data_IF_477082332202
#
_entry.id   IF_477082332202
#
_cell.length_a   1.000
_cell.length_b   1.000
_cell.length_c   1.000
_cell.angle_alpha   90.00
_cell.angle_beta   90.00
_cell.angle_gamma   90.00
#
_symmetry.space_group_name_H-M   'P 1'
#
loop_
_entity.id
_entity.type
_entity.pdbx_description
1 polymer ?
#
# COMPACT_ATOMS: atom_id res chain seq x y z
N UNK A 1 35.76 6.49 -12.72
CA UNK A 1 34.89 6.98 -11.93
C UNK A 1 33.48 6.23 -12.21
N UNK A 2 33.45 4.98 -12.05
CA UNK A 2 32.58 4.10 -12.46
C UNK A 2 30.99 4.73 -11.70
N UNK A 3 30.01 4.63 -12.61
CA UNK A 3 28.67 5.13 -11.99
C UNK A 3 27.81 3.93 -11.81
N UNK A 4 27.66 3.89 -10.31
CA UNK A 4 26.49 3.34 -9.45
C UNK A 4 24.78 3.30 -9.99
N UNK A 5 25.04 3.24 -11.07
CA UNK A 5 23.19 3.27 -11.60
C UNK A 5 22.69 2.14 -10.53
N UNK A 6 22.41 1.91 -9.53
CA UNK A 6 21.61 1.26 -8.28
C UNK A 6 20.24 1.08 -9.22
N UNK A 7 20.41 -0.29 -9.80
CA UNK A 7 19.38 -1.19 -10.09
C UNK A 7 18.81 -1.49 -8.89
N UNK A 8 17.54 -0.54 -8.91
CA UNK A 8 16.49 -1.23 -7.31
C UNK A 8 15.68 -2.17 -8.30
N UNK A 9 16.68 -2.99 -7.14
CA UNK A 9 16.14 -4.79 -7.34
C UNK A 9 14.64 -5.03 -6.77
N UNK A 10 13.83 -5.47 -7.79
CA UNK A 10 12.62 -5.84 -7.38
C UNK A 10 12.58 -6.86 -6.15
N UNK A 11 11.23 -6.64 -5.76
CA UNK A 11 11.21 -6.66 -4.35
C UNK A 11 10.84 -8.75 -4.34
N UNK A 12 10.73 -9.11 -5.74
CA UNK A 12 10.60 -10.75 -5.82
C UNK A 12 12.10 -10.85 -5.94
N UNK A 13 13.07 -10.62 -6.07
CA UNK A 13 14.34 -11.01 -5.14
C UNK A 13 14.27 -11.06 -3.65
N UNK A 14 13.85 -11.29 -3.19
CA UNK A 14 13.94 -11.45 -1.47
C UNK A 14 15.32 -11.76 -0.76
N UNK A 15 15.56 -11.09 -0.61
CA UNK A 15 17.28 -11.33 0.38
C UNK A 15 16.67 -12.38 1.56
N UNK A 16 17.75 -12.60 1.99
CA UNK A 16 17.27 -13.98 3.13
C UNK A 16 16.73 -13.56 4.24
N UNK A 17 17.10 -12.27 4.38
CA UNK A 17 16.50 -11.83 5.83
C UNK A 17 14.97 -11.86 5.82
N UNK A 18 14.37 -10.70 4.02
CA UNK A 18 13.42 -10.70 3.34
C UNK A 18 12.44 -11.86 3.60
N UNK A 19 13.04 -13.17 3.44
CA UNK A 19 12.66 -14.39 3.25
C UNK A 19 12.11 -15.09 4.41
N UNK A 20 12.99 -14.80 5.59
CA UNK A 20 12.43 -14.83 6.68
C UNK A 20 11.83 -14.25 7.94
N UNK A 21 11.87 -12.65 7.11
CA UNK A 21 10.16 -12.04 7.55
C UNK A 21 9.10 -12.64 6.91
N UNK A 22 9.07 -13.11 5.55
CA UNK A 22 7.63 -13.45 4.88
C UNK A 22 7.31 -14.73 5.59
N UNK A 23 8.23 -15.77 5.66
CA UNK A 23 7.98 -16.78 6.31
C UNK A 23 7.75 -16.80 7.90
N UNK A 24 7.49 -15.74 8.52
CA UNK A 24 7.48 -15.71 10.01
C UNK A 24 6.26 -16.83 10.45
N UNK A 25 6.71 -17.75 11.71
CA UNK A 25 5.79 -18.23 12.12
C UNK A 25 5.89 -18.19 13.77
N UNK A 26 5.29 -17.13 14.44
CA UNK A 26 5.48 -16.71 15.99
C UNK A 26 4.50 -16.37 16.28
N UNK A 27 4.09 -15.94 17.21
CA UNK A 27 3.10 -15.44 18.38
C UNK A 27 3.13 -14.28 18.37
N UNK A 28 3.98 -13.24 18.10
CA UNK A 28 4.34 -12.25 17.96
C UNK A 28 5.72 -11.49 16.90
N UNK A 29 5.32 -10.34 16.30
CA UNK A 29 6.45 -9.89 15.54
C UNK A 29 7.56 -10.51 15.60
N UNK A 30 8.62 -10.41 14.69
CA UNK A 30 9.88 -10.81 13.92
C UNK A 30 10.49 -9.09 14.81
N UNK A 31 11.85 -9.10 15.50
CA UNK A 31 12.36 -8.39 16.20
C UNK A 31 12.91 -7.31 14.88
N UNK A 32 12.97 -7.43 13.92
CA UNK A 32 13.76 -6.79 12.80
C UNK A 32 12.13 -5.32 12.80
N UNK A 33 10.74 -5.95 12.83
CA UNK A 33 10.10 -5.04 12.86
C UNK A 33 9.76 -3.68 13.76
N UNK A 34 10.79 -4.23 14.43
CA UNK A 34 10.93 -3.51 16.61
C UNK A 34 10.79 -1.67 15.54
N UNK A 35 11.87 -1.38 14.80
CA UNK A 35 11.97 0.35 14.35
C UNK A 35 10.76 0.52 13.77
N UNK A 36 9.73 -0.27 12.96
CA UNK A 36 8.59 0.51 12.65
C UNK A 36 7.52 0.03 13.61
N UNK A 37 7.10 -0.40 14.48
CA UNK A 37 6.53 -0.51 15.21
C UNK A 37 6.18 0.38 16.66
N UNK A 38 7.60 0.47 17.08
CA UNK A 38 7.71 1.73 17.67
C UNK A 38 7.24 3.15 16.89
N UNK A 39 7.19 3.53 15.90
CA UNK A 39 7.19 4.83 15.12
C UNK A 39 5.17 4.60 15.03
N UNK A 40 5.03 3.18 14.59
CA UNK A 40 3.00 3.26 14.56
C UNK A 40 2.54 3.57 16.18
N UNK A 41 3.42 2.84 16.95
CA UNK A 41 2.76 3.43 18.56
C UNK A 41 2.74 4.60 19.16
N UNK A 42 4.03 5.25 18.36
CA UNK A 42 3.44 6.88 18.62
C UNK A 42 2.56 8.02 18.01
N UNK A 43 1.78 7.32 17.39
CA UNK A 43 1.05 7.58 16.63
C UNK A 43 -0.48 6.67 17.16
N UNK A 44 -1.06 6.24 18.42
CA UNK A 44 -1.83 5.57 18.77
C UNK A 44 -2.25 4.10 18.00
N UNK A 45 -1.37 3.77 17.10
CA UNK A 45 -1.47 1.94 16.12
C UNK A 45 -0.60 1.55 16.99
N UNK A 46 -1.29 -0.08 16.88
CA UNK A 46 -0.55 -0.97 17.98
C UNK A 46 -0.28 -2.68 17.43
N UNK A 47 -0.79 -2.25 15.54
CA UNK A 47 -0.90 -3.51 15.00
C UNK A 47 -0.51 -2.91 13.54
N UNK A 48 0.77 -4.00 12.83
CA UNK A 48 0.65 -3.81 11.73
C UNK A 48 -0.40 -4.52 10.76
N UNK A 49 -1.42 -3.35 10.55
CA UNK A 49 -2.49 -3.87 9.47
C UNK A 49 -2.53 -4.61 7.86
N UNK A 50 -1.05 -5.38 7.62
CA UNK A 50 -0.40 -5.61 6.29
C UNK A 50 -0.23 -6.89 6.85
N UNK A 51 -0.28 -7.72 5.78
CA UNK A 51 0.04 -9.28 5.23
C UNK A 51 1.87 -9.62 5.32
N UNK A 52 2.33 -10.51 5.91
CA UNK A 52 3.64 -10.85 5.60
C UNK A 52 4.58 -10.60 4.49
N UNK A 53 3.94 -11.04 3.16
CA UNK A 53 4.51 -10.22 2.16
C UNK A 53 4.72 -9.29 1.49
N UNK A 54 4.14 -8.03 2.17
CA UNK A 54 4.55 -6.85 2.49
C UNK A 54 5.33 -6.23 3.48
N UNK A 55 5.36 -7.20 4.41
CA UNK A 55 6.60 -7.08 5.77
C UNK A 55 8.04 -6.33 5.15
N UNK A 56 8.62 -6.88 3.99
CA UNK A 56 9.75 -6.60 3.51
C UNK A 56 9.84 -4.98 2.34
N UNK A 57 8.37 -4.84 2.00
CA UNK A 57 8.42 -3.44 1.33
C UNK A 57 8.66 -2.24 2.79
N UNK A 58 7.51 -2.60 3.55
CA UNK A 58 7.78 -1.44 4.75
C UNK A 58 8.68 -1.13 5.60
N UNK A 59 9.73 -2.29 5.44
CA UNK A 59 10.86 -1.93 6.45
C UNK A 59 11.94 -1.28 5.09
N UNK A 60 11.86 -1.73 4.12
CA UNK A 60 12.74 -0.78 3.30
C UNK A 60 12.38 0.49 3.29
N UNK A 61 11.03 0.85 3.24
CA UNK A 61 10.32 2.21 3.88
C UNK A 61 11.08 2.87 4.77
N UNK A 62 10.70 2.03 5.51
CA UNK A 62 11.13 2.54 6.60
C UNK A 62 12.47 3.07 7.00
N UNK A 63 13.18 2.03 6.86
CA UNK A 63 14.74 2.20 6.26
C UNK A 63 14.87 3.52 5.18
N UNK A 64 14.60 3.49 4.61
CA UNK A 64 14.60 4.87 3.64
C UNK A 64 13.96 6.19 4.12
N UNK A 65 12.69 6.06 4.49
CA UNK A 65 13.05 7.37 5.17
C UNK A 65 13.65 7.44 6.99
N UNK A 66 13.61 6.45 7.34
CA UNK A 66 14.46 6.76 8.93
C UNK A 66 16.11 7.88 8.63
N UNK A 67 16.52 7.42 7.48
CA UNK A 67 17.54 7.87 7.09
C UNK A 67 17.73 9.35 6.97
N UNK A 68 16.60 10.02 6.48
CA UNK A 68 16.51 11.28 6.02
C UNK A 68 15.70 12.15 6.99
N UNK A 69 14.72 11.37 7.81
CA UNK A 69 13.87 12.10 9.31
C UNK A 69 13.44 10.67 10.27
N UNK A 70 15.02 10.60 10.94
CA UNK A 70 15.19 9.78 12.04
C UNK A 70 13.98 9.62 13.46
N UNK A 71 13.00 10.68 12.94
CA UNK A 71 12.19 10.77 14.21
C UNK A 71 10.89 11.34 13.56
N UNK A 72 10.75 10.66 12.50
CA UNK A 72 9.38 11.22 11.78
C UNK A 72 8.63 10.25 12.22
N UNK A 73 6.40 9.87 12.39
CA UNK A 73 6.07 9.14 12.59
C UNK A 73 5.16 8.72 11.94
N UNK A 74 4.61 7.68 11.58
CA UNK A 74 3.60 6.74 10.92
C UNK A 74 2.31 6.96 11.33
N UNK A 75 1.45 7.85 10.51
CA UNK A 75 -0.19 8.07 10.99
C UNK A 75 -0.63 6.73 10.13
N UNK A 76 -0.64 6.09 9.32
CA UNK A 76 -1.62 5.19 8.81
C UNK A 76 -0.32 4.34 7.87
N UNK A 77 -0.89 2.93 8.56
CA UNK A 77 -0.11 1.28 8.00
C UNK A 77 -1.50 0.35 7.97
N UNK A 78 -1.84 0.12 6.81
CA UNK A 78 -2.45 -0.83 6.23
C UNK A 78 -2.68 -1.05 4.83
N UNK A 79 -4.29 -2.01 4.44
CA UNK A 79 -4.28 -2.41 3.05
C UNK A 79 -5.74 -1.22 2.70
N UNK A 80 -5.70 -1.11 1.28
CA UNK A 80 -6.83 0.28 0.86
C UNK A 80 -6.74 -0.42 -0.67
N UNK A 81 -7.66 -1.38 -0.94
CA UNK A 81 -7.98 -1.51 -2.66
C UNK A 81 -6.62 -2.94 -3.00
N UNK A 82 -6.00 -3.12 -2.54
CA UNK A 82 -5.52 -4.04 -2.88
C UNK A 82 -3.89 -3.47 -2.87
N UNK A 83 -3.57 -2.33 -2.24
CA UNK A 83 -2.56 -1.56 -2.25
C UNK A 83 -1.99 -0.89 -0.38
N UNK A 84 -0.71 -1.09 -0.47
CA UNK A 84 0.01 -0.44 0.39
C UNK A 84 -0.89 1.09 1.14
N UNK A 85 -1.57 1.01 2.40
CA UNK A 85 -1.82 2.42 2.70
C UNK A 85 -0.44 2.85 3.72
N UNK A 86 0.33 3.75 3.16
CA UNK A 86 1.27 4.00 4.12
C UNK A 86 1.39 5.37 4.57
N UNK A 87 0.80 6.26 5.37
CA UNK A 87 0.84 7.45 5.89
C UNK A 87 2.19 7.90 6.86
N UNK A 88 2.65 9.12 6.70
CA UNK A 88 3.53 9.81 7.86
C UNK A 88 2.42 11.14 8.32
N UNK A 89 2.45 11.44 9.36
CA UNK A 89 2.54 12.25 10.30
C UNK A 89 2.73 14.14 9.64
N UNK A 90 1.84 14.78 9.24
CA UNK A 90 1.63 15.91 8.60
C UNK A 90 2.51 16.84 8.40
N UNK A 91 3.27 16.77 10.06
CA UNK A 91 3.93 17.79 10.33
C UNK A 91 5.86 16.89 9.64
N UNK A 92 5.53 16.01 9.22
CA UNK A 92 6.87 15.20 9.02
C UNK A 92 6.79 14.56 7.68
N UNK A 93 5.80 15.10 6.47
CA UNK A 93 5.98 15.22 5.36
C UNK A 93 6.81 16.00 4.24
N UNK A 94 7.73 15.72 3.88
CA UNK A 94 8.72 15.98 2.54
C UNK A 94 8.67 15.50 1.30
N UNK A 95 8.41 16.15 0.05
CA UNK A 95 8.90 15.88 -1.15
C UNK A 95 9.38 14.55 -1.52
N UNK A 96 10.78 14.09 -0.77
CA UNK A 96 11.13 13.25 -1.27
C UNK A 96 11.12 11.77 -0.38
N UNK A 97 9.78 12.21 0.63
CA UNK A 97 9.38 11.34 1.54
C UNK A 97 8.28 10.37 0.69
N UNK A 98 7.49 11.64 0.05
CA UNK A 98 5.93 11.43 -0.47
C UNK A 98 6.69 10.92 -1.50
N UNK A 99 7.64 10.94 -2.40
CA UNK A 99 8.09 10.02 -3.34
C UNK A 99 8.33 8.14 -3.26
N UNK A 100 9.11 8.43 -1.91
CA UNK A 100 9.59 6.67 -1.55
C UNK A 100 8.16 6.45 -1.13
N UNK A 101 7.03 6.88 -0.53
CA UNK A 101 5.89 6.38 -0.18
C UNK A 101 4.94 5.81 -1.24
N UNK A 102 4.74 6.88 -2.35
CA UNK A 102 4.39 6.38 -3.49
C UNK A 102 4.72 5.52 -4.47
N UNK A 103 6.42 5.35 -4.27
CA UNK A 103 6.96 4.32 -5.05
C UNK A 103 6.52 2.74 -4.56
N UNK A 104 6.93 2.70 -2.57
CA UNK A 104 6.16 1.59 -2.34
C UNK A 104 4.83 1.48 -2.23
N UNK A 105 3.86 2.31 -2.31
CA UNK A 105 2.67 1.84 -3.02
C UNK A 105 2.59 1.46 -4.06
N UNK A 106 2.79 2.16 -4.89
CA UNK A 106 3.22 1.58 -6.34
C UNK A 106 3.82 -0.10 -6.45
N UNK A 107 4.81 -0.41 -5.37
CA UNK A 107 5.41 -1.80 -5.58
C UNK A 107 4.69 -2.25 -4.81
N UNK A 108 3.45 -2.41 -4.07
CA UNK A 108 2.91 -3.47 -3.33
C UNK A 108 1.83 -3.96 -4.29
N UNK A 109 1.25 -2.72 -5.24
CA UNK A 109 0.12 -3.01 -6.54
C UNK A 109 0.69 -4.62 -7.02
N UNK A 110 1.88 -5.27 -7.18
CA UNK A 110 2.46 -5.91 -8.33
C UNK A 110 3.45 -6.96 -6.94
N UNK A 111 3.15 -6.89 -5.75
CA UNK A 111 3.63 -7.72 -4.59
C UNK A 111 2.66 -8.62 -3.82
N UNK A 112 3.06 -10.09 -4.20
CA UNK A 112 2.13 -10.56 -3.40
C UNK A 112 1.84 -10.44 -1.76
N UNK A 113 0.32 -10.01 -1.39
CA UNK A 113 0.66 -9.76 -0.12
C UNK A 113 0.84 -10.82 1.31
N UNK A 114 0.89 -12.03 1.02
CA UNK A 114 1.32 -13.32 1.35
C UNK A 114 2.17 -13.73 1.15
N UNK A 115 3.06 -13.76 0.38
CA UNK A 115 4.57 -14.54 -0.26
C UNK A 115 5.68 -13.39 -0.69
N UNK A 116 5.09 -12.03 -1.39
CA UNK A 116 6.28 -11.15 -1.63
C UNK A 116 6.74 -11.96 -3.07
N UNK A 117 5.63 -12.68 -4.06
CA UNK A 117 6.07 -13.07 -5.19
C UNK A 117 5.40 -12.20 -6.34
N UNK A 118 5.63 -12.31 -7.38
CA UNK A 118 4.93 -11.33 -8.39
C UNK A 118 3.22 -11.75 -8.20
N UNK A 119 2.90 -10.41 -8.35
CA UNK A 119 1.08 -10.73 -8.18
C UNK A 119 0.52 -9.58 -9.41
N UNK A 120 -1.03 -9.88 -9.34
CA UNK A 120 -1.92 -8.93 -10.10
C UNK A 120 -3.33 -8.77 -8.70
N UNK A 121 -3.62 -7.85 -9.34
CA UNK A 121 -5.23 -7.34 -8.77
C UNK A 121 -6.56 -8.59 -9.10
N UNK A 122 -6.96 -9.24 -7.82
CA UNK A 122 -7.52 -9.84 -7.24
C UNK A 122 -9.08 -9.75 -6.71
N UNK A 123 -9.73 -9.92 -7.14
CA UNK A 123 -11.08 -9.69 -6.58
C UNK A 123 -11.95 -10.91 -5.27
N UNK A 124 -11.61 -10.55 -4.47
CA UNK A 124 -12.33 -11.07 -3.10
C UNK A 124 -13.39 -10.53 -2.62
N UNK A 125 -14.48 -11.48 -2.42
CA UNK A 125 -16.10 -10.40 -2.25
C UNK A 125 -15.92 -9.07 -3.00
N UNK A 126 -16.49 -8.41 -2.27
CA UNK A 126 -16.53 -6.56 -2.86
C UNK A 126 -15.18 -5.88 -2.48
N UNK A 127 -14.25 -7.36 -2.10
CA UNK A 127 -12.88 -6.48 -2.30
C UNK A 127 -11.70 -6.83 -3.24
N UNK A 128 -11.22 -5.74 -3.00
CA UNK A 128 -9.35 -5.88 -3.98
C UNK A 128 -8.29 -6.55 -3.06
N UNK A 129 -7.66 -7.02 -3.80
CA UNK A 129 -6.64 -7.91 -3.16
C UNK A 129 -5.56 -8.14 -4.14
N UNK A 130 -4.47 -7.70 -4.05
CA UNK A 130 -3.03 -8.52 -4.64
C UNK A 130 -1.89 -9.39 -4.40
N UNK A 131 -2.52 -10.27 -5.15
CA UNK A 131 -2.07 -12.11 -4.52
C UNK A 131 -1.40 -12.56 -6.26
N UNK A 132 -0.33 -13.62 -6.01
CA UNK A 132 0.13 -14.09 -6.59
C UNK A 132 -0.58 -15.20 -7.42
N UNK A 133 -1.00 -16.18 -8.19
CA UNK A 133 -2.05 -16.88 -8.67
C UNK A 133 -2.19 -18.00 -7.97
N UNK A 134 -1.24 -18.88 -7.13
CA UNK A 134 -1.21 -19.69 -6.62
C UNK A 134 -2.43 -19.42 -5.00
N UNK A 135 -2.00 -18.23 -4.58
CA UNK A 135 -2.77 -17.53 -3.31
C UNK A 135 -3.76 -17.28 -3.62
N UNK A 136 -3.88 -16.49 -4.37
CA UNK A 136 -5.31 -16.16 -5.09
C UNK A 136 -6.36 -17.15 -5.28
N UNK A 137 -5.93 -18.25 -5.95
CA UNK A 137 -6.81 -19.71 -6.32
C UNK A 137 -7.46 -20.46 -4.45
N UNK A 138 -6.12 -20.27 -3.72
CA UNK A 138 -6.10 -20.70 -2.22
C UNK A 138 -7.35 -19.99 -1.91
N UNK A 139 -7.33 -18.05 -2.28
CA UNK A 139 -8.53 -17.97 -1.34
C UNK A 139 -9.86 -17.96 -2.53
N UNK A 140 -9.62 -18.39 -3.64
CA UNK A 140 -10.62 -18.28 -4.32
C UNK A 140 -11.50 -17.09 -4.71
N UNK A 141 -10.02 -16.04 -5.07
CA UNK A 141 -10.38 -14.86 -5.74
C UNK A 141 -10.27 -14.72 -7.04
N UNK A 142 -10.99 -14.04 -7.51
CA UNK A 142 -11.10 -14.34 -9.07
C UNK A 142 -10.83 -12.70 -9.85
N UNK A 143 -9.79 -13.17 -11.03
CA UNK A 143 -9.38 -11.84 -11.30
C UNK A 143 -9.90 -10.53 -11.58
N UNK A 144 -9.41 -9.38 -11.45
CA UNK A 144 -10.17 -8.15 -11.67
C UNK A 144 -9.73 -7.80 -12.92
N UNK A 145 -10.39 -7.77 -13.94
CA UNK A 145 -10.09 -7.69 -15.62
C UNK A 145 -10.55 -6.32 -15.85
N UNK A 146 -11.74 -5.48 -15.71
CA UNK A 146 -11.80 -4.25 -16.20
C UNK A 146 -11.62 -3.07 -15.28
N UNK A 147 -11.72 -2.10 -15.67
CA UNK A 147 -12.04 -1.05 -14.82
C UNK A 147 -13.50 -1.08 -14.17
N UNK A 148 -14.12 -1.76 -14.57
CA UNK A 148 -15.66 -2.20 -13.78
C UNK A 148 -15.74 -2.87 -12.67
N UNK A 149 -14.65 -4.13 -12.96
CA UNK A 149 -14.33 -5.06 -11.64
C UNK A 149 -13.34 -4.08 -10.22
N UNK A 150 -12.72 -2.98 -10.97
CA UNK A 150 -12.19 -2.36 -9.77
C UNK A 150 -13.33 -1.18 -9.35
N UNK A 151 -13.80 -0.70 -9.85
CA UNK A 151 -14.78 0.38 -9.34
C UNK A 151 -16.14 -0.23 -8.51
N UNK A 152 -16.46 -1.66 -8.70
CA UNK A 152 -17.42 -2.27 -8.34
C UNK A 152 -16.92 -2.49 -7.10
N UNK A 153 -15.84 -2.85 -6.63
CA UNK A 153 -15.25 -3.51 -5.65
C UNK A 153 -14.41 -2.13 -4.35
N UNK A 154 -14.40 -1.08 -5.02
CA UNK A 154 -14.59 -0.01 -4.18
C UNK A 154 -15.67 0.86 -3.58
N UNK A 155 -15.83 0.39 -2.30
CA UNK A 155 -17.01 0.85 -1.47
C UNK A 155 -17.23 2.08 -2.58
N UNK A 156 -19.15 2.07 -2.71
CA UNK A 156 -19.42 3.48 -3.27
C UNK A 156 -19.90 3.90 -2.17
N UNK A 157 -19.35 5.38 -1.71
CA UNK A 157 -19.51 6.37 -0.49
C UNK A 157 -20.93 6.66 -0.44
N UNK A 158 -21.30 6.46 0.62
CA UNK A 158 -23.10 5.64 1.14
C UNK A 158 -23.29 7.42 0.93
N UNK A 159 -24.45 7.27 0.32
CA UNK A 159 -24.98 8.90 1.10
C UNK A 159 -25.04 9.46 2.29
N UNK A 160 -24.74 7.94 3.82
CA UNK A 160 -24.47 8.51 5.20
C UNK A 160 -23.40 8.90 5.26
N UNK A 161 -22.66 8.14 4.69
CA UNK A 161 -20.73 8.87 4.58
C UNK A 161 -20.47 10.03 4.01
N UNK A 162 -21.24 10.50 2.62
CA UNK A 162 -21.10 11.78 2.13
C UNK A 162 -22.01 13.04 3.24
N UNK A 163 -22.96 12.58 4.01
CA UNK A 163 -23.65 13.86 4.51
C UNK A 163 -22.71 13.74 5.94
N UNK A 164 -21.99 12.98 6.50
CA UNK A 164 -21.03 12.98 7.75
C UNK A 164 -20.06 13.67 7.28
N UNK A 165 -19.32 13.73 6.42
CA UNK A 165 -18.56 14.18 5.52
C UNK A 165 -18.53 15.80 5.21
N UNK A 166 -19.86 15.99 4.89
CA UNK A 166 -20.30 17.05 4.68
C UNK A 166 -20.72 17.92 5.61
N UNK A 167 -21.16 17.24 6.36
CA UNK A 167 -21.17 17.83 7.92
C UNK A 167 -20.14 17.91 8.48
N UNK A 168 -18.41 17.36 8.24
CA UNK A 168 -17.59 17.60 9.13
C UNK A 168 -16.65 18.73 8.64
N UNK A 169 -17.46 19.27 7.18
CA UNK A 169 -16.60 20.45 6.99
C UNK A 169 -15.85 20.21 5.75
N UNK A 170 -15.89 19.00 4.93
CA UNK A 170 -14.69 18.58 4.10
C UNK A 170 -15.23 18.95 2.61
N UNK A 171 -14.94 20.12 2.05
CA UNK A 171 -15.48 20.34 0.62
C UNK A 171 -15.92 19.67 0.13
N UNK A 172 -17.51 18.99 -0.79
CA UNK A 172 -17.41 17.97 -1.71
C UNK A 172 -16.51 17.86 -3.09
N UNK A 173 -16.06 19.31 -3.16
CA UNK A 173 -14.53 19.16 -4.13
C UNK A 173 -13.40 17.88 -4.11
N UNK A 174 -13.32 18.13 -2.42
CA UNK A 174 -12.10 16.73 -2.49
C UNK A 174 -12.26 15.42 -2.25
N UNK A 175 -13.70 15.24 -2.97
CA UNK A 175 -13.88 13.83 -3.30
C UNK A 175 -14.11 13.56 -4.83
N UNK A 176 -14.25 15.04 -5.42
CA UNK A 176 -14.24 14.80 -6.56
C UNK A 176 -12.95 15.19 -7.81
N UNK A 177 -11.42 15.23 -6.73
CA UNK A 177 -10.09 14.81 -7.28
C UNK A 177 -9.90 13.44 -7.76
N UNK A 178 -10.79 12.67 -7.22
CA UNK A 178 -10.54 11.14 -7.18
C UNK A 178 -10.89 10.08 -8.95
N UNK A 179 -12.22 11.50 -8.95
CA UNK A 179 -13.14 11.09 -10.42
C UNK A 179 -12.02 11.25 -11.60
N UNK A 180 -11.27 12.25 -11.35
CA UNK A 180 -11.04 12.96 -13.19
C UNK A 180 -9.63 12.43 -13.29
N UNK A 181 -8.64 11.69 -13.26
CA UNK A 181 -7.85 10.99 -13.33
C UNK A 181 -8.37 9.76 -14.60
N UNK A 182 -9.28 9.78 -14.62
CA UNK A 182 -9.74 7.88 -15.98
C UNK A 182 -10.54 8.71 -16.84
N UNK A 183 -10.69 10.28 -17.10
CA UNK A 183 -11.12 10.12 -18.21
C UNK A 183 -10.29 10.09 -19.72
N UNK A 184 -10.36 9.62 -20.86
CA UNK A 184 -9.39 9.70 -21.96
C UNK A 184 -10.24 10.38 -22.59
N UNK A 185 -9.16 11.36 -23.32
CA UNK A 185 -9.68 12.26 -24.39
C UNK A 185 -10.06 11.61 -25.43
N UNK A 186 -11.78 12.18 -25.15
CA UNK A 186 -12.26 12.42 -26.84
C UNK A 186 -11.91 12.35 -28.10
N UNK A 187 -11.40 11.49 -28.90
CA UNK A 187 -10.61 11.62 -30.25
C UNK A 187 -12.08 12.46 -31.33
N UNK A 188 -11.77 13.36 -31.28
CA UNK A 188 -12.60 13.94 -32.56
C UNK A 188 -12.43 13.45 -33.84
N UNK A 189 -13.86 12.98 -34.64
CA UNK A 189 -13.21 12.73 -36.03
C UNK A 189 -15.13 13.09 -36.25
N UNK A 190 -15.16 13.98 -37.52
CA UNK A 190 -16.61 14.04 -38.46
C UNK A 190 -17.12 15.62 -38.00
#
# INVERSE_FOLDING_TARGET
MTANGGRSRRIVDLTPEDAALVGWVGDSYPAALAPLISRLMHSGISTLDVNQGWWPLVMKLDAEIAFIAPAYRVSRLGEDLGVLDFAVHPGDIEEDIEEMISAAQSESTRTCEICADRAWPYRQEDWLITLCVDHARSRGARPAKTDADIAEAVPRVTDREMTFAISAGVPASAFTAQRQRGVPPRIGRG
#
